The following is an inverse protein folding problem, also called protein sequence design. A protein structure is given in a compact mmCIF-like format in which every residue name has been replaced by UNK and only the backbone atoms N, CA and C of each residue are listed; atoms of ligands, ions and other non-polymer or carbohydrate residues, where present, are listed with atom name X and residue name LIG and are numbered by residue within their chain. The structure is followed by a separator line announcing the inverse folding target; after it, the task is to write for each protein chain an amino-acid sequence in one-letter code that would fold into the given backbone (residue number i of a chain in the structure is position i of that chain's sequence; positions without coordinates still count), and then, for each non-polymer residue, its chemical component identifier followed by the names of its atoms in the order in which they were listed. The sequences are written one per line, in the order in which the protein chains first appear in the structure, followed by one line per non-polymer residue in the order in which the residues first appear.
data_IF_758234332129
#
_entry.id   IF_758234332129
#
_cell.length_a   1.000
_cell.length_b   1.000
_cell.length_c   1.000
_cell.angle_alpha   90.00
_cell.angle_beta   90.00
_cell.angle_gamma   90.00
#
_symmetry.space_group_name_H-M   'P 1'
#
loop_
_entity.id
_entity.type
_entity.pdbx_description
1 polymer ?
#
# COMPACT_ATOMS: atom_id res chain seq x y z
N UNK A 1 12.12 -1.68 -1.49
CA UNK A 1 12.50 -1.26 -2.52
C UNK A 1 11.76 -1.92 -3.88
N UNK A 2 10.91 -1.03 -4.79
CA UNK A 2 10.15 -1.91 -5.98
C UNK A 2 10.89 -2.13 -6.32
N UNK A 3 10.17 -3.27 -7.38
CA UNK A 3 11.32 -3.90 -8.17
C UNK A 3 11.35 -2.68 -9.67
N UNK A 4 12.11 -2.41 -10.60
CA UNK A 4 12.45 -1.90 -11.37
C UNK A 4 11.53 -2.51 -12.50
N UNK A 5 11.44 -4.11 -12.58
CA UNK A 5 11.50 -4.97 -13.75
C UNK A 5 9.86 -4.91 -14.08
N UNK A 6 8.93 -4.16 -12.92
CA UNK A 6 7.77 -4.67 -13.28
C UNK A 6 6.83 -4.27 -14.23
N UNK A 7 6.45 -4.99 -15.09
CA UNK A 7 5.74 -5.14 -16.60
C UNK A 7 4.39 -4.95 -16.36
N UNK A 8 3.63 -5.26 -15.89
CA UNK A 8 2.20 -5.33 -15.70
C UNK A 8 2.02 -4.38 -14.10
N UNK A 9 0.78 -3.82 -13.73
CA UNK A 9 0.59 -3.07 -12.61
C UNK A 9 -1.10 -3.12 -12.79
N UNK A 10 -1.66 -3.91 -11.23
CA UNK A 10 -3.11 -4.16 -11.47
C UNK A 10 -3.12 -3.33 -10.19
N UNK A 11 -4.02 -2.70 -10.21
CA UNK A 11 -5.02 -1.70 -9.10
C UNK A 11 -6.08 -1.80 -9.10
N UNK A 12 -6.33 -2.00 -7.37
CA UNK A 12 -8.16 -2.65 -7.05
C UNK A 12 -8.41 -1.86 -5.99
N UNK A 13 -9.57 -1.27 -6.04
CA UNK A 13 -10.48 -0.36 -4.96
C UNK A 13 -11.28 -0.74 -4.91
N UNK A 14 -11.55 -1.76 -3.47
CA UNK A 14 -13.16 -1.95 -3.10
C UNK A 14 -13.54 -0.77 -1.77
N UNK A 15 -14.19 0.22 -2.39
CA UNK A 15 -14.66 1.21 -1.47
C UNK A 15 -15.53 2.29 -2.04
N UNK A 16 -16.29 3.19 -1.43
CA UNK A 16 -16.91 4.13 -1.62
C UNK A 16 -16.26 5.06 -3.11
N UNK A 17 -17.29 5.24 -4.08
CA UNK A 17 -16.41 6.32 -5.19
C UNK A 17 -16.00 7.22 -4.69
N UNK A 18 -16.50 8.65 -3.71
CA UNK A 18 -15.87 9.45 -2.92
C UNK A 18 -14.28 9.30 -3.01
N UNK A 19 -13.85 8.20 -1.77
CA UNK A 19 -12.80 7.97 -1.70
C UNK A 19 -11.41 7.78 -2.58
N UNK A 20 -11.88 6.21 -3.40
CA UNK A 20 -10.82 6.90 -4.25
C UNK A 20 -11.23 6.60 -5.94
N UNK A 21 -12.16 6.98 -6.29
CA UNK A 21 -12.56 7.33 -7.66
C UNK A 21 -12.61 9.10 -7.63
N UNK A 22 -11.53 9.54 -7.35
CA UNK A 22 -11.36 10.96 -7.15
C UNK A 22 -10.40 11.24 -8.62
N UNK A 23 -9.98 12.50 -9.15
CA UNK A 23 -9.46 13.24 -9.86
C UNK A 23 -7.95 13.25 -9.58
N UNK A 24 -7.15 13.14 -8.12
CA UNK A 24 -6.15 13.17 -7.73
C UNK A 24 -5.52 11.93 -8.50
N UNK A 25 -6.17 10.53 -7.90
CA UNK A 25 -5.65 9.05 -7.75
C UNK A 25 -5.45 9.00 -9.36
N UNK A 26 -6.69 9.27 -9.90
CA UNK A 26 -6.62 9.39 -11.78
C UNK A 26 -5.17 9.71 -12.19
N UNK A 27 -5.22 10.96 -11.57
CA UNK A 27 -3.75 11.55 -11.82
C UNK A 27 -2.62 10.48 -11.53
N UNK A 28 -2.19 10.02 -10.12
CA UNK A 28 -1.46 9.46 -9.70
C UNK A 28 -1.17 8.09 -10.52
N UNK A 29 -2.45 7.38 -10.51
CA UNK A 29 -2.06 6.49 -11.25
C UNK A 29 -1.43 6.59 -12.68
N UNK A 30 -2.08 7.63 -13.68
CA UNK A 30 -1.60 7.83 -15.19
C UNK A 30 -0.45 8.76 -15.15
N UNK A 31 0.10 9.17 -14.01
CA UNK A 31 1.49 10.28 -14.38
C UNK A 31 3.06 10.17 -13.68
N UNK A 32 2.28 9.80 -11.99
CA UNK A 32 3.43 9.61 -10.96
C UNK A 32 3.87 7.74 -10.74
N UNK A 33 2.76 7.07 -11.59
CA UNK A 33 3.18 5.37 -11.19
C UNK A 33 4.08 4.95 -12.72
N UNK A 34 4.10 5.59 -13.51
CA UNK A 34 5.19 5.56 -14.81
C UNK A 34 6.48 5.91 -14.38
N UNK A 35 6.86 7.23 -13.28
CA UNK A 35 8.09 7.33 -13.43
C UNK A 35 8.49 6.28 -12.52
N UNK A 36 7.73 5.92 -11.32
CA UNK A 36 8.70 4.33 -10.58
C UNK A 36 8.82 3.46 -11.12
N UNK A 37 7.86 2.55 -12.18
CA UNK A 37 8.15 1.60 -12.64
C UNK A 37 8.79 2.14 -14.56
N UNK A 38 9.66 1.75 -14.83
CA UNK A 38 9.94 2.33 -15.69
C UNK A 38 9.99 1.11 -16.43
N UNK A 39 9.97 -0.28 -16.47
CA UNK A 39 9.58 -1.28 -17.27
C UNK A 39 8.10 -1.27 -17.80
N UNK A 40 7.11 -0.59 -16.98
CA UNK A 40 5.82 -0.57 -16.93
C UNK A 40 5.18 -0.82 -18.00
N UNK A 41 4.77 -1.75 -19.12
CA UNK A 41 4.49 -1.94 -20.18
C UNK A 41 2.28 -1.59 -20.17
N UNK A 42 1.83 -2.28 -19.19
CA UNK A 42 0.31 -1.72 -18.99
C UNK A 42 0.03 -1.87 -17.45
N UNK A 43 -1.26 -0.97 -17.18
CA UNK A 43 -1.70 -0.60 -16.25
C UNK A 43 -3.03 -0.66 -15.98
N UNK A 44 -3.45 -1.54 -14.91
CA UNK A 44 -4.97 -1.39 -14.77
C UNK A 44 -5.71 -1.10 -13.96
N UNK A 45 -6.58 -0.58 -13.64
CA UNK A 45 -7.10 -0.21 -12.24
C UNK A 45 -8.71 -0.39 -12.33
N UNK A 46 -9.07 -1.34 -11.55
CA UNK A 46 -10.57 -2.03 -11.76
C UNK A 46 -11.25 -1.65 -10.50
N UNK A 47 -12.10 -1.15 -10.12
CA UNK A 47 -13.41 -0.69 -9.37
C UNK A 47 -14.13 -1.89 -9.03
N UNK A 48 -14.12 -2.36 -7.85
CA UNK A 48 -15.12 -3.81 -6.97
C UNK A 48 -16.38 -2.66 -6.94
N UNK A 49 -17.85 -3.25 -7.25
CA UNK A 49 -18.63 -2.65 -6.13
C UNK A 49 -18.52 -2.64 -4.57
N UNK A 50 -19.01 -1.56 -4.40
CA UNK A 50 -19.03 -1.76 -2.31
C UNK A 50 -19.79 -3.25 -2.19
N UNK A 51 -18.89 -4.15 -1.55
CA UNK A 51 -19.28 -5.37 -1.12
C UNK A 51 -19.10 -5.16 0.06
N UNK A 52 -19.66 -5.56 1.02
CA UNK A 52 -19.29 -5.90 2.42
C UNK A 52 -18.54 -7.76 2.62
N UNK A 53 -17.43 -7.64 1.69
CA UNK A 53 -16.83 -9.05 1.15
C UNK A 53 -15.76 -8.48 2.09
N UNK A 54 -14.62 -9.26 2.53
CA UNK A 54 -13.21 -8.68 2.76
C UNK A 54 -12.12 -9.27 1.62
N UNK A 55 -11.64 -8.07 1.27
CA UNK A 55 -10.51 -8.44 -0.10
C UNK A 55 -9.51 -9.28 0.65
N UNK A 56 -8.46 -8.76 -0.50
CA UNK A 56 -7.05 -9.89 -0.46
C UNK A 56 -6.14 -8.31 0.87
N UNK A 57 -6.68 -7.39 1.10
CA UNK A 57 -5.56 -6.34 1.74
C UNK A 57 -6.26 -6.48 3.07
N UNK A 58 -7.80 -6.84 3.34
CA UNK A 58 -7.94 -6.68 4.65
C UNK A 58 -7.20 -8.71 5.08
N UNK A 59 -7.05 -9.54 3.98
CA UNK A 59 -5.86 -10.80 4.52
C UNK A 59 -4.48 -10.29 5.00
N UNK A 60 -3.90 -9.58 4.73
CA UNK A 60 -2.88 -8.89 5.00
C UNK A 60 -2.97 -8.70 6.12
N UNK A 61 -3.56 -7.12 6.61
CA UNK A 61 -4.31 -6.44 7.27
C UNK A 61 -4.44 -7.77 8.66
N UNK A 62 -4.84 -8.47 8.33
CA UNK A 62 -5.48 -9.81 9.74
C UNK A 62 -4.17 -10.38 9.99
N UNK A 63 -3.49 -10.56 8.94
CA UNK A 63 -1.85 -11.55 9.03
C UNK A 63 -1.04 -10.95 9.87
N UNK A 64 -0.92 -9.72 9.65
CA UNK A 64 -0.19 -8.50 10.75
C UNK A 64 -0.59 -8.03 11.78
N UNK A 65 -1.97 -8.07 11.80
CA UNK A 65 -2.77 -7.80 13.24
C UNK A 65 -2.77 -9.03 14.34
N UNK A 66 -2.76 -10.23 13.93
CA UNK A 66 -2.67 -11.83 14.57
C UNK A 66 -1.13 -12.11 14.93
N UNK A 67 -0.22 -11.63 13.72
CA UNK A 67 1.12 -12.00 14.55
C UNK A 67 1.51 -10.72 14.92
N UNK A 68 1.10 -9.58 15.48
CA UNK A 68 1.62 -9.03 16.71
C UNK A 68 1.03 -9.44 17.59
N UNK A 69 -0.28 -9.51 17.73
CA UNK A 69 -1.13 -10.28 19.10
C UNK A 69 -0.66 -11.51 19.69
N UNK A 70 -0.06 -12.36 18.76
CA UNK A 70 0.95 -13.37 19.39
C UNK A 70 2.25 -12.82 19.98
N UNK A 71 2.91 -11.68 18.77
CA UNK A 71 4.22 -11.53 19.62
C UNK A 71 3.72 -10.44 21.23
N UNK A 72 3.01 -10.11 21.50
CA UNK A 72 2.42 -9.99 22.80
C UNK A 72 1.94 -10.72 23.27
N UNK A 73 1.65 -11.50 22.89
CA UNK A 73 0.67 -12.61 24.20
C UNK A 73 1.75 -13.76 24.48
N UNK A 74 2.95 -13.54 23.52
CA UNK A 74 4.48 -14.99 23.88
C UNK A 74 5.42 -13.48 24.95
N UNK A 75 4.71 -12.83 25.52
CA UNK A 75 5.70 -11.19 26.39
C UNK A 75 6.43 -10.20 25.86
N UNK A 76 6.31 -10.06 24.52
CA UNK A 76 7.21 -9.01 23.31
C UNK A 76 6.19 -8.04 23.43
N UNK A 77 6.68 -6.65 24.25
CA UNK A 77 6.21 -5.14 23.81
C UNK A 77 6.19 -4.87 22.08
N UNK A 78 5.12 -4.11 21.87
CA UNK A 78 5.24 -3.50 20.03
C UNK A 78 5.29 -1.58 21.17
N UNK A 79 6.21 -1.18 21.12
CA UNK A 79 5.96 0.35 21.75
C UNK A 79 5.21 0.98 20.70
N UNK A 80 5.88 0.82 19.08
CA UNK A 80 5.39 1.99 18.23
C UNK A 80 5.27 1.01 16.98
N UNK A 81 5.63 1.64 16.08
CA UNK A 81 5.62 1.50 14.56
C UNK A 81 7.10 0.67 13.89
N UNK A 82 8.23 0.80 14.31
CA UNK A 82 9.26 0.01 14.32
C UNK A 82 8.92 -1.50 14.46
N UNK A 83 8.76 -1.12 15.93
CA UNK A 83 9.12 -2.63 16.43
C UNK A 83 7.62 -3.45 15.81
N UNK A 84 6.59 -3.03 15.49
CA UNK A 84 5.14 -3.51 15.07
C UNK A 84 6.04 -3.92 13.34
N UNK A 85 6.42 -3.27 12.35
CA UNK A 85 7.12 -4.03 11.57
C UNK A 85 8.35 -5.13 11.37
N UNK A 86 8.97 -5.27 12.60
CA UNK A 86 9.70 -5.96 12.88
C UNK A 86 9.23 -7.63 13.15
N UNK A 87 8.16 -7.54 13.68
CA UNK A 87 7.17 -8.62 13.81
C UNK A 87 6.90 -9.64 12.40
N UNK A 88 5.85 -9.00 11.48
CA UNK A 88 5.83 -9.56 9.78
C UNK A 88 6.61 -9.82 9.38
N UNK A 89 8.46 -9.07 9.41
CA UNK A 89 9.43 -9.48 8.86
C UNK A 89 10.32 -10.75 9.13
N UNK A 90 9.85 -11.18 10.76
CA UNK A 90 10.39 -12.38 11.34
C UNK A 90 9.50 -13.58 11.37
N UNK A 91 8.38 -13.43 10.93
CA UNK A 91 7.12 -14.58 11.27
C UNK A 91 5.90 -14.12 10.36
N UNK A 92 6.29 -13.73 8.91
CA UNK A 92 5.57 -12.79 7.57
C UNK A 92 6.40 -13.68 6.24
N UNK A 93 6.81 -14.41 5.63
CA UNK A 93 8.08 -14.46 5.26
C UNK A 93 7.68 -14.19 3.48
N UNK A 94 6.00 -13.60 3.62
CA UNK A 94 5.35 -13.97 2.03
C UNK A 94 5.07 -12.40 2.46
N UNK A 95 5.10 -11.13 3.16
CA UNK A 95 4.53 -10.06 3.35
C UNK A 95 6.01 -9.10 3.54
N UNK A 96 5.67 -8.20 2.58
CA UNK A 96 6.64 -7.31 2.71
C UNK A 96 6.10 -5.56 2.92
N UNK A 97 6.98 -5.39 4.07
CA UNK A 97 6.46 -3.70 4.57
C UNK A 97 7.35 -2.61 4.85
N UNK A 98 6.76 -1.86 4.23
CA UNK A 98 7.92 -0.54 3.97
C UNK A 98 7.13 0.73 5.07
N UNK A 99 7.88 1.81 5.05
CA UNK A 99 7.48 2.74 6.19
C UNK A 99 7.18 3.66 4.99
N UNK A 100 6.51 5.19 5.10
CA UNK A 100 6.08 5.92 4.34
C UNK A 100 6.11 7.31 5.73
N UNK A 101 6.62 7.93 5.16
CA UNK A 101 6.89 9.13 6.46
C UNK A 101 6.12 10.27 5.91
N UNK A 102 6.19 11.23 6.35
CA UNK A 102 4.96 12.83 6.41
C UNK A 102 6.21 13.15 4.82
N UNK A 103 7.86 13.57 5.64
CA UNK A 103 8.52 14.01 4.47
C UNK A 103 8.10 13.07 3.16
N UNK A 104 8.40 11.90 2.88
CA UNK A 104 7.93 11.00 1.64
C UNK A 104 6.47 11.28 0.93
N UNK A 105 5.43 11.94 1.71
CA UNK A 105 4.12 12.55 1.28
C UNK A 105 4.05 14.00 0.73
N UNK A 106 5.13 14.30 1.14
CA UNK A 106 5.16 16.23 1.12
C UNK A 106 6.35 15.94 -0.29
N UNK A 107 6.88 15.40 -0.56
CA UNK A 107 7.60 15.41 -1.92
C UNK A 107 7.10 15.53 -2.86
N UNK A 108 5.66 14.46 -2.86
CA UNK A 108 4.87 13.77 -3.92
C UNK A 108 4.19 14.98 -4.11
N UNK A 109 3.33 15.17 -2.70
CA UNK A 109 2.51 16.64 -2.99
C UNK A 109 2.71 17.81 -3.82
N UNK A 110 4.03 17.86 -3.00
CA UNK A 110 5.02 19.46 -3.24
C UNK A 110 5.02 19.44 -5.16
N UNK A 111 5.10 18.10 -5.83
CA UNK A 111 5.61 17.77 -6.95
C UNK A 111 4.06 17.73 -7.75
N UNK A 112 2.84 17.54 -6.95
CA UNK A 112 1.72 17.68 -7.42
C UNK A 112 1.65 18.85 -7.79
N UNK A 113 1.47 19.85 -6.92
CA UNK A 113 0.78 21.22 -6.67
C UNK A 113 1.86 21.48 -8.04
N UNK A 114 2.94 21.55 -8.66
CA UNK A 114 3.15 22.28 -10.07
C UNK A 114 2.77 21.42 -11.43
N UNK A 115 2.03 20.29 -11.08
CA UNK A 115 1.31 19.91 -12.12
C UNK A 115 0.32 20.06 -13.24
N UNK A 116 -0.76 21.06 -12.00
CA UNK A 116 -1.98 20.52 -12.05
C UNK A 116 -2.50 22.58 -12.42
#
# INVERSE_FOLDING_TARGET
MLNPNVKQLHSISDSPTSQYCNKQNFYLFTKETVKYFLALASATWNYTESRHGKGASDGIGSIIKQSADKAVAEGNDIPDVDALFTVPRERCTGVFVTTVSELDINVIEKSLSQSI
#
